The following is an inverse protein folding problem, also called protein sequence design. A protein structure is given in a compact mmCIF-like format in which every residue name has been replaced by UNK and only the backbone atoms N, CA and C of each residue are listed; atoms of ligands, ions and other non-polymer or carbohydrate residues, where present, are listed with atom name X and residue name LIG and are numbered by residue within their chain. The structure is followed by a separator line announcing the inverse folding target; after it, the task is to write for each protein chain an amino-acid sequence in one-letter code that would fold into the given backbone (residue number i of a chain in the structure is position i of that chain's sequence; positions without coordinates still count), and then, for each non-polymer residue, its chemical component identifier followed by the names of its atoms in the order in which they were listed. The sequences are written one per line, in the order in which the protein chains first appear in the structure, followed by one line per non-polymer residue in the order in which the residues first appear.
data_IF_872239750788
#
_entry.id   IF_872239750788
#
_cell.length_a   1.000
_cell.length_b   1.000
_cell.length_c   1.000
_cell.angle_alpha   90.00
_cell.angle_beta   90.00
_cell.angle_gamma   90.00
#
_symmetry.space_group_name_H-M   'P 1'
#
loop_
_entity.id
_entity.type
_entity.pdbx_description
1 polymer ?
#
# COMPACT_ATOMS: atom_id res chain seq x y z
N UNK A 1 -0.25 37.60 51.64
CA UNK A 1 -0.81 36.90 51.22
C UNK A 1 -0.93 36.57 49.79
N UNK A 2 0.44 35.74 49.39
CA UNK A 2 0.94 36.06 47.89
C UNK A 2 0.07 34.94 46.75
N UNK A 3 -0.76 35.18 46.50
CA UNK A 3 -1.28 34.45 45.59
C UNK A 3 -0.47 34.52 44.13
N UNK A 4 0.30 35.39 43.72
CA UNK A 4 1.34 34.93 43.22
C UNK A 4 2.31 34.02 43.33
N UNK A 5 3.06 34.42 44.27
CA UNK A 5 3.93 32.59 44.88
C UNK A 5 3.16 31.90 44.54
N UNK A 6 2.28 31.87 44.73
CA UNK A 6 1.66 30.53 44.47
C UNK A 6 1.00 29.99 43.32
N UNK A 7 0.46 30.95 42.45
CA UNK A 7 0.55 30.45 41.14
C UNK A 7 2.09 30.11 40.70
N UNK A 8 2.95 31.03 40.68
CA UNK A 8 4.23 30.66 40.52
C UNK A 8 4.48 29.05 41.18
N UNK A 9 4.29 28.87 42.32
CA UNK A 9 4.22 27.56 43.04
C UNK A 9 3.52 26.06 41.63
N UNK A 10 2.15 26.62 41.44
CA UNK A 10 1.24 25.77 40.38
C UNK A 10 2.14 25.74 39.29
N UNK A 11 1.95 26.86 38.57
CA UNK A 11 2.75 26.44 37.56
C UNK A 11 4.16 25.57 37.15
N UNK A 12 5.19 25.85 38.28
CA UNK A 12 6.44 25.08 38.00
C UNK A 12 6.19 23.72 38.84
N UNK A 13 5.24 23.45 39.12
CA UNK A 13 4.69 22.29 39.29
C UNK A 13 3.64 21.28 38.63
N UNK A 14 3.34 21.82 37.84
CA UNK A 14 2.50 21.31 36.69
C UNK A 14 3.53 20.89 35.67
N UNK A 15 4.14 19.79 35.98
CA UNK A 15 4.98 18.42 35.09
C UNK A 15 4.18 18.87 33.96
N UNK A 16 5.20 19.67 32.87
CA UNK A 16 5.21 19.35 31.63
C UNK A 16 6.15 18.07 30.75
N UNK A 17 6.47 17.12 31.90
CA UNK A 17 7.17 15.53 31.69
C UNK A 17 6.27 14.88 30.63
N UNK A 18 4.71 14.90 31.05
CA UNK A 18 3.86 14.40 30.32
C UNK A 18 3.02 14.72 28.75
N UNK A 19 3.36 15.76 28.28
CA UNK A 19 3.28 16.59 27.29
C UNK A 19 3.66 16.03 26.06
N UNK A 20 3.32 15.59 25.16
CA UNK A 20 4.90 14.91 23.74
C UNK A 20 5.22 16.44 23.27
N UNK A 21 6.22 16.40 23.63
CA UNK A 21 6.94 17.73 22.77
C UNK A 21 5.88 18.18 21.35
N UNK A 22 5.70 18.93 21.18
CA UNK A 22 4.34 19.25 19.81
C UNK A 22 5.43 18.80 18.45
N UNK A 23 6.85 18.84 18.83
CA UNK A 23 7.92 18.41 17.19
C UNK A 23 8.18 17.54 17.62
N UNK A 24 7.96 16.58 18.59
CA UNK A 24 7.59 15.09 18.84
C UNK A 24 6.66 14.14 18.08
N UNK A 25 5.38 14.64 18.15
CA UNK A 25 4.22 14.56 16.95
C UNK A 25 4.55 14.97 15.87
N UNK A 26 4.89 16.16 15.51
CA UNK A 26 5.08 16.33 14.35
C UNK A 26 6.11 15.28 13.32
N UNK A 27 7.18 15.18 14.16
CA UNK A 27 8.43 13.91 14.08
C UNK A 27 7.82 12.73 13.31
N UNK A 28 7.06 12.18 14.34
CA UNK A 28 6.65 11.07 14.31
C UNK A 28 5.51 10.62 12.79
N UNK A 29 4.56 11.68 12.80
CA UNK A 29 3.68 12.01 11.70
C UNK A 29 4.62 12.08 10.61
N UNK A 30 5.58 13.18 10.65
CA UNK A 30 6.74 12.88 9.54
C UNK A 30 7.10 11.99 8.62
N UNK A 31 7.98 11.07 9.65
CA UNK A 31 8.22 9.55 9.57
C UNK A 31 7.73 8.80 8.75
N UNK A 32 6.00 8.64 9.45
CA UNK A 32 5.45 7.78 8.82
C UNK A 32 4.83 8.05 7.37
N UNK A 33 4.09 9.42 7.26
CA UNK A 33 4.49 9.88 6.23
C UNK A 33 5.35 9.33 5.07
N UNK A 34 6.47 10.04 5.46
CA UNK A 34 7.87 9.85 4.55
C UNK A 34 8.01 8.49 4.44
N UNK A 35 8.12 7.23 4.81
CA UNK A 35 7.68 5.63 5.08
C UNK A 35 7.08 5.31 3.28
N UNK A 36 5.59 5.88 4.33
CA UNK A 36 4.42 5.50 3.33
C UNK A 36 4.65 5.88 2.38
N UNK A 37 5.37 7.27 1.95
CA UNK A 37 5.29 7.66 0.80
C UNK A 37 6.73 7.01 -0.24
N UNK A 38 7.49 7.09 0.22
CA UNK A 38 8.75 6.06 -0.67
C UNK A 38 8.37 4.85 -0.96
N UNK A 39 7.73 3.38 -0.03
CA UNK A 39 7.05 2.65 -0.16
C UNK A 39 5.98 2.31 -1.62
N UNK A 40 4.93 3.30 -1.59
CA UNK A 40 4.79 3.47 -2.47
C UNK A 40 4.95 4.02 -3.71
N UNK A 41 5.61 5.14 -3.98
CA UNK A 41 6.93 5.19 -4.81
C UNK A 41 7.61 4.15 -5.14
N UNK A 42 8.08 3.50 -4.34
CA UNK A 42 8.98 2.42 -4.85
C UNK A 42 7.79 1.47 -6.06
N UNK A 43 6.88 1.18 -5.04
CA UNK A 43 5.83 -0.38 -5.96
C UNK A 43 5.21 0.68 -7.44
N UNK A 44 5.23 2.25 -7.35
CA UNK A 44 4.85 2.56 -8.74
C UNK A 44 5.61 2.57 -9.57
N UNK A 45 7.05 2.59 -9.17
CA UNK A 45 8.17 2.54 -10.29
C UNK A 45 8.48 1.48 -11.04
N UNK A 46 8.13 0.17 -9.86
CA UNK A 46 8.64 -1.17 -10.00
C UNK A 46 7.42 -1.91 -11.03
N UNK A 47 6.26 -1.31 -10.90
CA UNK A 47 5.16 -1.56 -11.23
C UNK A 47 5.28 -0.92 -13.16
N UNK A 48 5.46 0.59 -13.01
CA UNK A 48 5.68 0.78 -14.36
C UNK A 48 6.95 0.32 -14.97
N UNK A 49 8.23 -0.29 -14.70
CA UNK A 49 9.13 -0.91 -15.10
C UNK A 49 8.65 -1.76 -15.46
N UNK A 50 8.45 -2.84 -14.77
CA UNK A 50 7.75 -4.72 -14.98
C UNK A 50 6.77 -3.92 -16.45
N UNK A 51 5.69 -3.10 -16.60
CA UNK A 51 4.62 -3.33 -17.18
C UNK A 51 5.57 -2.44 -18.61
N UNK A 52 6.73 -1.94 -18.63
CA UNK A 52 7.51 -1.88 -20.03
C UNK A 52 8.58 -2.78 -20.37
N UNK A 53 8.85 -3.28 -19.11
CA UNK A 53 9.57 -4.81 -19.69
C UNK A 53 9.38 -5.34 -20.35
N UNK A 54 7.84 -6.13 -19.90
CA UNK A 54 6.72 -7.13 -20.71
C UNK A 54 6.79 -6.54 -22.39
N UNK A 55 5.83 -5.07 -22.45
CA UNK A 55 5.79 -3.78 -23.33
C UNK A 55 6.70 -3.95 -24.46
N UNK A 56 8.40 -4.36 -23.96
CA UNK A 56 9.68 -4.20 -24.66
C UNK A 56 10.00 -5.85 -24.91
N UNK A 57 9.44 -6.71 -24.61
CA UNK A 57 9.53 -8.12 -24.71
C UNK A 57 8.52 -8.29 -25.82
N UNK A 58 7.13 -7.91 -25.56
CA UNK A 58 6.32 -8.20 -26.37
C UNK A 58 6.84 -7.12 -28.26
N UNK A 59 7.51 -6.55 -28.04
CA UNK A 59 8.14 -5.70 -29.47
C UNK A 59 9.02 -6.35 -30.11
N UNK A 60 10.32 -6.41 -29.24
CA UNK A 60 11.42 -7.40 -29.71
C UNK A 60 11.24 -9.18 -30.22
N UNK A 61 10.19 -9.83 -29.08
CA UNK A 61 9.64 -11.26 -29.49
C UNK A 61 8.62 -11.15 -30.77
N UNK A 62 9.10 -11.70 -31.94
CA UNK A 62 7.73 -12.17 -32.77
C UNK A 62 7.11 -13.59 -32.32
N UNK A 63 5.66 -13.13 -31.48
CA UNK A 63 5.29 -14.19 -31.20
C UNK A 63 4.14 -14.69 -32.19
N UNK A 64 3.69 -16.23 -32.30
CA UNK A 64 2.86 -16.34 -33.62
C UNK A 64 1.28 -16.45 -32.91
N UNK A 65 1.00 -16.30 -31.79
CA UNK A 65 -0.43 -16.33 -31.12
C UNK A 65 -0.92 -14.83 -30.97
N UNK A 66 -1.83 -14.53 -31.44
CA UNK A 66 -2.58 -13.68 -30.97
C UNK A 66 -2.54 -13.80 -29.28
N UNK A 67 -2.53 -14.78 -28.67
CA UNK A 67 -2.95 -14.99 -27.37
C UNK A 67 -1.61 -13.69 -26.05
N UNK A 68 -0.74 -14.73 -26.40
CA UNK A 68 0.46 -13.98 -26.11
C UNK A 68 0.58 -12.40 -26.38
N UNK A 69 -0.36 -12.02 -27.28
CA UNK A 69 0.16 -10.33 -27.07
C UNK A 69 -0.97 -10.11 -26.75
N UNK A 70 -2.29 -10.38 -26.36
CA UNK A 70 -3.58 -10.06 -25.05
C UNK A 70 -3.03 -10.44 -23.74
N UNK A 71 -2.73 -11.68 -23.86
CA UNK A 71 -2.24 -11.82 -22.36
C UNK A 71 -0.97 -10.80 -21.74
N UNK A 72 0.21 -10.24 -22.48
CA UNK A 72 1.32 -9.59 -22.32
C UNK A 72 0.50 -8.29 -22.28
N UNK A 73 -0.37 -7.98 -23.16
CA UNK A 73 -0.98 -6.36 -22.73
C UNK A 73 -2.14 -6.67 -21.46
N UNK A 74 -2.91 -7.43 -20.92
CA UNK A 74 -3.70 -7.52 -20.03
C UNK A 74 -2.60 -7.42 -18.54
N UNK A 75 -1.34 -8.57 -18.75
CA UNK A 75 -0.29 -7.97 -18.00
C UNK A 75 0.27 -6.33 -17.66
N UNK A 76 0.49 -5.98 -18.73
CA UNK A 76 0.70 -4.52 -18.45
C UNK A 76 -0.15 -3.17 -18.17
N UNK A 77 -1.58 -3.89 -18.32
CA UNK A 77 -2.51 -2.95 -17.84
C UNK A 77 -2.83 -2.90 -16.26
N UNK A 78 -2.60 -4.30 -15.79
CA UNK A 78 -2.87 -4.54 -14.94
C UNK A 78 -1.43 -3.87 -13.72
N UNK A 79 -0.80 -3.88 -14.14
CA UNK A 79 0.40 -2.81 -13.69
C UNK A 79 0.69 -1.55 -13.98
N UNK A 80 -0.47 -1.11 -14.84
CA UNK A 80 -0.49 0.14 -15.13
C UNK A 80 -1.57 0.54 -14.18
N UNK A 81 -2.66 0.17 -13.78
CA UNK A 81 -4.19 0.13 -12.78
C UNK A 81 -3.17 -0.17 -11.62
N UNK A 82 -2.18 -0.68 -11.43
CA UNK A 82 -1.48 -0.56 -9.98
C UNK A 82 -1.00 0.62 -9.62
N UNK A 83 0.06 1.08 -10.46
CA UNK A 83 0.46 2.20 -10.78
C UNK A 83 -0.53 3.77 -10.08
N UNK A 84 -1.69 3.69 -11.28
CA UNK A 84 -2.40 4.84 -10.95
C UNK A 84 -3.29 4.75 -9.54
N UNK A 85 -3.58 3.56 -9.19
CA UNK A 85 -4.19 2.91 -7.61
C UNK A 85 -3.26 3.83 -6.99
N UNK A 86 -2.06 3.55 -7.15
CA UNK A 86 -0.84 4.07 -5.94
C UNK A 86 -0.74 5.68 -5.89
N UNK A 87 -0.59 6.24 -7.49
CA UNK A 87 -0.62 7.70 -7.71
C UNK A 87 -1.44 8.41 -7.06
N UNK A 88 -2.79 7.87 -7.32
CA UNK A 88 -4.23 8.82 -6.85
C UNK A 88 -3.46 8.73 -5.24
N UNK A 89 -3.42 7.19 -4.77
CA UNK A 89 -3.33 6.99 -3.15
C UNK A 89 -2.21 8.57 -2.63
N UNK A 90 -0.99 8.39 -3.41
CA UNK A 90 0.05 9.48 -3.32
C UNK A 90 -0.51 10.79 -3.08
N UNK A 91 -1.13 11.35 -4.16
CA UNK A 91 -1.30 12.46 -4.10
C UNK A 91 -2.40 13.07 -2.87
N UNK A 92 -3.13 12.09 -2.02
CA UNK A 92 -3.53 12.53 -1.26
C UNK A 92 -2.65 12.31 0.26
N UNK A 93 -1.63 11.93 0.31
CA UNK A 93 -0.41 11.74 1.16
C UNK A 93 0.09 13.12 0.77
N UNK A 94 0.87 13.68 -0.01
CA UNK A 94 1.43 15.27 -0.40
C UNK A 94 0.28 15.88 0.30
N UNK A 95 -0.98 16.28 0.05
CA UNK A 95 -1.77 17.03 0.66
C UNK A 95 -2.10 17.40 1.90
N UNK A 96 -1.39 16.19 2.52
CA UNK A 96 -1.20 16.39 4.09
C UNK A 96 -0.29 17.23 4.85
N UNK A 97 0.11 18.12 3.94
CA UNK A 97 1.53 18.82 4.84
C UNK A 97 1.50 19.95 6.12
N UNK A 98 -0.49 20.62 6.11
CA UNK A 98 -0.47 21.11 7.41
C UNK A 98 -1.87 20.81 8.22
N UNK A 99 -1.57 19.80 8.49
CA UNK A 99 -3.19 19.08 9.08
C UNK A 99 -3.17 19.13 10.97
N UNK A 100 -3.91 19.33 11.27
CA UNK A 100 -4.08 19.55 12.70
C UNK A 100 -4.53 17.95 13.30
N UNK A 101 -4.08 17.99 14.86
CA UNK A 101 -4.39 16.37 15.08
C UNK A 101 -6.24 16.09 15.17
N UNK A 102 -6.89 16.75 14.65
CA UNK A 102 -8.57 15.90 14.17
C UNK A 102 -8.58 15.66 12.72
N UNK A 103 -7.70 16.44 12.04
CA UNK A 103 -7.90 16.23 10.65
C UNK A 103 -7.04 15.03 10.53
N UNK A 104 -5.72 14.48 11.34
CA UNK A 104 -4.96 13.59 11.29
C UNK A 104 -5.71 12.07 11.57
N UNK A 105 -6.50 12.52 12.53
CA UNK A 105 -6.92 11.09 13.11
C UNK A 105 -8.60 11.02 11.92
N UNK A 106 -9.16 11.96 11.47
CA UNK A 106 -10.15 11.97 10.60
C UNK A 106 -9.59 11.19 9.09
N UNK A 107 -7.98 11.68 8.85
CA UNK A 107 -7.66 11.08 7.69
C UNK A 107 -7.12 9.73 7.62
N UNK A 108 -6.65 9.09 9.08
CA UNK A 108 -6.44 7.81 9.33
C UNK A 108 -7.62 6.65 9.13
N UNK A 109 -8.91 7.28 9.76
CA UNK A 109 -10.11 6.90 9.26
C UNK A 109 -10.35 6.41 7.65
N UNK A 110 -10.08 7.79 7.31
CA UNK A 110 -10.51 7.66 5.92
C UNK A 110 -9.77 6.59 5.18
N UNK A 111 -8.13 6.82 5.60
CA UNK A 111 -7.14 5.86 4.95
C UNK A 111 -7.87 4.21 5.57
N UNK A 112 -8.21 3.61 6.72
CA UNK A 112 -8.85 2.55 7.06
C UNK A 112 -9.86 1.95 5.81
N UNK A 113 -10.98 2.90 5.42
CA UNK A 113 -11.79 2.89 4.62
C UNK A 113 -11.38 2.27 3.23
N UNK A 114 -10.43 3.43 2.69
CA UNK A 114 -9.81 3.18 1.42
C UNK A 114 -9.18 2.12 1.19
N UNK A 115 -8.49 1.65 2.79
CA UNK A 115 -7.18 -0.15 2.38
C UNK A 115 -8.32 -0.96 2.85
N UNK A 116 -9.83 -1.08 3.30
CA UNK A 116 -10.80 -1.95 3.55
C UNK A 116 -11.38 -2.10 1.54
N UNK A 117 -11.32 -1.01 0.99
CA UNK A 117 -12.02 -0.68 -0.47
C UNK A 117 -11.23 -1.84 -1.41
N UNK A 118 -9.83 -1.39 -1.48
CA UNK A 118 -8.19 -1.50 -2.36
C UNK A 118 -8.66 -3.22 -2.08
N UNK A 119 -8.61 -3.19 -0.56
CA UNK A 119 -7.96 -5.29 -0.58
C UNK A 119 -9.27 -5.70 -1.48
N UNK A 120 -10.34 -5.47 -0.93
CA UNK A 120 -11.84 -6.64 -1.62
C UNK A 120 -12.15 -6.01 -2.73
N UNK A 121 -11.83 -4.75 -3.54
CA UNK A 121 -12.12 -4.74 -4.88
C UNK A 121 -11.17 -4.51 -5.31
N UNK A 122 -10.10 -3.73 -5.92
CA UNK A 122 -9.04 -3.54 -6.68
C UNK A 122 -8.16 -4.69 -6.62
N UNK A 123 -7.63 -5.04 -5.28
CA UNK A 123 -6.57 -6.06 -5.21
C UNK A 123 -7.05 -7.33 -6.25
N UNK A 124 -8.36 -7.64 -5.84
CA UNK A 124 -8.82 -9.01 -6.06
C UNK A 124 -8.76 -8.47 -7.74
N UNK A 125 -9.56 -7.35 -8.38
CA UNK A 125 -9.91 -6.86 -9.95
C UNK A 125 -8.05 -7.04 -11.02
N UNK A 126 -6.70 -6.33 -10.14
CA UNK A 126 -5.66 -6.44 -10.31
C UNK A 126 -5.16 -8.32 -10.55
N UNK A 127 -5.09 -9.11 -9.53
CA UNK A 127 -4.91 -10.21 -9.46
C UNK A 127 -5.34 -10.68 -10.33
N UNK A 128 -6.66 -11.02 -10.80
CA UNK A 128 -7.35 -11.83 -11.51
C UNK A 128 -7.07 -11.19 -13.10
N UNK A 129 -6.66 -10.22 -13.07
CA UNK A 129 -6.23 -9.49 -14.74
C UNK A 129 -5.32 -9.94 -14.98
N UNK A 130 -3.90 -9.94 -13.69
CA UNK A 130 -2.33 -10.55 -13.62
C UNK A 130 -2.72 -12.08 -14.28
N UNK A 131 -3.53 -12.64 -13.13
CA UNK A 131 -3.31 -14.10 -13.31
C UNK A 131 -3.92 -14.90 -14.77
N UNK A 132 -5.11 -14.34 -15.42
CA UNK A 132 -5.74 -14.33 -17.07
C UNK A 132 -4.16 -14.25 -17.96
N UNK A 133 -3.85 -12.57 -18.02
CA UNK A 133 -3.09 -12.40 -19.03
C UNK A 133 -1.68 -13.52 -18.91
N UNK A 134 -1.19 -13.79 -17.75
CA UNK A 134 -0.15 -14.86 -17.48
C UNK A 134 -0.61 -15.67 -17.77
N UNK A 135 -1.41 -16.92 -17.55
CA UNK A 135 -2.38 -18.15 -18.27
C UNK A 135 -2.27 -17.83 -19.92
N UNK A 136 -2.94 -16.32 -20.21
CA UNK A 136 -2.89 -16.54 -21.40
C UNK A 136 -1.03 -16.32 -22.61
N UNK A 137 -0.16 -15.78 -21.75
CA UNK A 137 1.15 -15.51 -21.95
C UNK A 137 1.78 -16.98 -22.01
N UNK A 138 1.85 -17.97 -20.90
CA UNK A 138 2.27 -18.76 -21.00
C UNK A 138 2.14 -20.21 -21.83
N UNK A 139 0.70 -19.94 -22.59
CA UNK A 139 0.63 -20.65 -23.35
C UNK A 139 1.49 -20.92 -24.84
N UNK A 140 1.54 -20.55 -25.22
CA UNK A 140 2.16 -20.46 -26.43
C UNK A 140 3.92 -21.15 -26.48
N UNK A 141 4.99 -20.84 -25.47
CA UNK A 141 6.06 -21.51 -24.80
C UNK A 141 5.75 -23.09 -24.45
N UNK A 142 4.29 -23.15 -23.68
CA UNK A 142 4.25 -24.52 -23.44
C UNK A 142 3.53 -25.70 -24.19
N UNK A 143 2.79 -24.85 -25.55
CA UNK A 143 2.38 -25.56 -26.17
C UNK A 143 3.37 -26.53 -27.51
N UNK A 144 4.79 -26.05 -26.79
CA UNK A 144 5.99 -27.24 -27.53
C UNK A 144 5.57 -28.57 -27.06
N UNK A 145 5.47 -28.58 -26.09
CA UNK A 145 5.87 -30.15 -25.17
C UNK A 145 4.26 -29.78 -24.14
N UNK A 146 3.28 -30.85 -23.91
CA UNK A 146 2.40 -31.11 -23.58
C UNK A 146 2.98 -31.64 -21.83
N UNK A 147 3.96 -32.17 -21.67
CA UNK A 147 4.31 -32.68 -19.99
C UNK A 147 4.95 -31.15 -19.55
N UNK A 148 5.78 -29.99 -20.40
CA UNK A 148 5.96 -29.10 -20.03
C UNK A 148 4.75 -27.94 -19.57
N UNK A 149 4.01 -27.82 -20.42
CA UNK A 149 2.75 -27.05 -20.41
C UNK A 149 2.26 -27.83 -19.31
N UNK A 150 2.16 -28.58 -18.51
CA UNK A 150 1.08 -29.30 -17.62
C UNK A 150 2.10 -28.72 -16.20
N UNK A 151 2.89 -28.69 -16.18
CA UNK A 151 4.15 -28.66 -15.28
C UNK A 151 4.09 -26.86 -15.05
N UNK A 152 4.04 -26.02 -16.40
CA UNK A 152 3.86 -24.74 -15.99
C UNK A 152 2.27 -24.42 -15.22
N UNK A 153 1.56 -24.73 -15.56
CA UNK A 153 0.47 -24.41 -15.21
C UNK A 153 -0.26 -24.87 -13.69
N UNK A 154 0.59 -26.22 -13.54
CA UNK A 154 0.46 -26.38 -12.31
C UNK A 154 1.20 -25.56 -11.44
N UNK A 155 2.46 -25.46 -11.96
CA UNK A 155 3.27 -24.79 -10.70
C UNK A 155 2.54 -22.67 -10.65
N UNK A 156 2.22 -22.51 -11.86
CA UNK A 156 0.99 -21.26 -12.01
C UNK A 156 -0.12 -21.16 -10.51
N UNK A 157 -0.97 -22.39 -10.83
CA UNK A 157 -2.22 -22.57 -9.86
C UNK A 157 -1.87 -22.40 -8.26
N UNK A 158 -0.39 -23.32 -8.33
CA UNK A 158 0.16 -23.10 -6.71
C UNK A 158 0.27 -21.59 -6.16
N UNK A 159 0.95 -21.14 -7.53
CA UNK A 159 1.44 -19.82 -6.87
C UNK A 159 0.55 -19.06 -6.88
N UNK A 160 -1.06 -18.81 -7.46
CA UNK A 160 -1.90 -18.41 -7.58
C UNK A 160 -2.35 -18.65 -6.14
N UNK A 161 -2.88 -20.32 -5.71
CA UNK A 161 -3.08 -20.69 -4.48
C UNK A 161 -2.59 -20.12 -3.42
N UNK A 162 -1.13 -19.88 -3.66
CA UNK A 162 -0.24 -19.44 -2.15
C UNK A 162 -0.63 -18.05 -2.15
N UNK A 163 -0.68 -16.91 -3.47
CA UNK A 163 -0.73 -15.71 -3.44
C UNK A 163 -2.14 -15.28 -2.88
N UNK A 164 -3.46 -15.87 -2.88
CA UNK A 164 -4.66 -15.85 -2.74
C UNK A 164 -4.98 -15.99 -1.12
N UNK A 165 -4.72 -16.80 -1.03
CA UNK A 165 -4.85 -17.88 0.90
C UNK A 165 -4.29 -17.40 1.60
N UNK A 166 -2.67 -17.35 1.83
CA UNK A 166 -1.57 -16.89 2.38
C UNK A 166 -1.29 -15.92 2.22
N UNK A 167 -0.84 -14.87 1.34
CA UNK A 167 -0.17 -13.71 1.34
C UNK A 167 -1.20 -13.04 1.81
N UNK A 168 -2.40 -12.50 0.90
CA UNK A 168 -3.73 -11.32 0.78
C UNK A 168 -3.93 -11.08 2.43
N UNK A 169 -4.21 -12.70 2.91
CA UNK A 169 -5.17 -11.91 4.55
C UNK A 169 -4.32 -11.94 5.47
N UNK A 170 -2.65 -12.48 5.11
CA UNK A 170 -1.62 -11.85 5.93
C UNK A 170 -1.42 -10.52 5.79
N UNK A 171 -1.17 -9.59 4.58
CA UNK A 171 -0.86 -8.60 4.23
C UNK A 171 -1.98 -7.26 4.37
N UNK A 172 -3.30 -7.98 4.74
CA UNK A 172 -4.15 -7.03 5.37
C UNK A 172 -4.12 -7.04 6.75
N UNK A 173 -3.66 -8.23 7.40
CA UNK A 173 -3.64 -8.10 9.08
C UNK A 173 -2.69 -7.57 9.20
N UNK A 174 -1.53 -7.40 9.04
CA UNK A 174 -0.65 -6.56 9.08
C UNK A 174 -0.67 -5.63 8.85
N UNK A 175 -0.92 -4.76 7.76
CA UNK A 175 -1.59 -3.58 7.63
C UNK A 175 -2.62 -2.94 8.47
N UNK A 176 -3.63 -3.90 8.50
CA UNK A 176 -4.52 -3.10 9.49
C UNK A 176 -4.11 -3.22 11.04
N UNK A 177 -3.21 -4.11 11.70
CA UNK A 177 -2.82 -3.79 12.71
C UNK A 177 -2.16 -2.87 12.79
N UNK A 178 -1.20 -1.99 11.81
CA UNK A 178 -0.04 -1.03 12.18
C UNK A 178 -1.04 0.00 12.06
N UNK A 179 -1.94 -0.07 11.16
CA UNK A 179 -2.52 1.38 11.06
C UNK A 179 -3.90 1.38 12.87
N UNK A 180 -3.87 0.29 13.22
CA UNK A 180 -4.70 0.53 14.51
C UNK A 180 -3.29 0.84 15.83
N UNK A 181 -2.12 0.76 15.81
CA UNK A 181 -1.33 0.90 16.67
C UNK A 181 -1.05 2.66 16.31
N UNK A 182 -1.06 3.20 15.10
CA UNK A 182 -0.82 4.10 14.90
C UNK A 182 -1.75 5.03 15.38
N UNK A 183 -3.28 5.00 15.27
CA UNK A 183 -4.78 5.51 15.63
C UNK A 183 -4.34 5.20 17.50
N UNK A 184 -4.20 3.91 18.12
CA UNK A 184 -3.93 4.11 19.52
C UNK A 184 -2.85 5.25 20.42
N UNK A 185 -1.66 5.32 19.31
CA UNK A 185 -0.77 6.03 19.83
C UNK A 185 -1.11 7.40 19.74
N UNK A 186 -2.04 7.97 18.71
CA UNK A 186 -2.37 9.14 18.37
C UNK A 186 -3.60 9.54 19.28
N UNK A 187 -4.65 9.04 19.88
CA UNK A 187 -5.40 8.86 20.83
C UNK A 187 -5.02 8.70 22.35
N UNK A 188 -3.76 7.92 23.08
CA UNK A 188 -3.01 7.97 23.81
C UNK A 188 -2.44 9.87 24.37
N UNK A 189 -1.95 10.35 22.90
CA UNK A 189 -1.17 11.96 22.98
C UNK A 189 -2.68 12.51 23.55
N UNK A 190 -3.45 12.21 22.33
CA UNK A 190 -4.53 13.45 22.76
C UNK A 190 -5.29 13.32 24.37
N UNK A 191 -5.37 12.26 24.90
CA UNK A 191 -5.86 12.06 26.11
C UNK A 191 -4.81 12.40 26.99
N UNK A 192 -3.72 12.73 26.69
CA UNK A 192 -2.54 13.58 27.87
C UNK A 192 -2.69 15.00 27.52
N UNK A 193 -3.18 15.47 26.55
CA UNK A 193 -3.60 17.03 25.94
C UNK A 193 -4.40 17.34 26.82
N UNK A 194 -5.19 16.63 27.09
CA UNK A 194 -6.88 16.87 27.85
C UNK A 194 -7.16 16.54 28.94
#
# INVERSE_FOLDING_TARGET
MNNLDDLRTIWLSAKTDGLPDPDEMKRIVKKFRSQKLRKKWLVIVMSCLLSCLIMAVLAVMHFKFITTYIGGGLMAASGLLLAFTNFRSLKRFYELDDCSNLEFLAFIEQTRRNQEFYYKKTMVAILLLCSIGLILYLYEPGSRHLLWLACMYAALFSYLGIMWFVVRPRMFKRDAEKLEATRKRLENISKQLN
#
